data_IF_337999122433
#
_entry.id   IF_337999122433
#
_cell.length_a   1.000
_cell.length_b   1.000
_cell.length_c   1.000
_cell.angle_alpha   90.00
_cell.angle_beta   90.00
_cell.angle_gamma   90.00
#
_symmetry.space_group_name_H-M   'P 1'
#
loop_
_entity.id
_entity.type
_entity.pdbx_description
1 polymer ?
#
# COMPACT_ATOMS: atom_id res chain seq x y z
N UNK A 1 -10.10 -35.38 -2.71
CA UNK A 1 -8.88 -35.15 -1.58
C UNK A 1 -8.17 -33.37 -2.60
N UNK A 2 -9.00 -32.34 -1.85
CA UNK A 2 -8.51 -31.20 -1.97
C UNK A 2 -6.94 -30.67 -1.39
N UNK A 3 -6.04 -30.59 -2.49
CA UNK A 3 -4.64 -30.14 -1.95
C UNK A 3 -5.06 -28.40 -1.69
N UNK A 4 -4.21 -28.27 -0.16
CA UNK A 4 -4.13 -27.29 0.55
C UNK A 4 -3.26 -26.65 -0.56
N UNK A 5 -3.58 -25.63 -1.28
CA UNK A 5 -2.76 -24.53 -1.69
C UNK A 5 -2.00 -23.66 -0.66
N UNK A 6 -0.59 -23.88 -0.08
CA UNK A 6 -0.18 -23.50 0.62
C UNK A 6 -0.26 -21.67 0.13
N UNK A 7 -0.27 -20.59 1.54
CA UNK A 7 -0.23 -18.81 1.09
C UNK A 7 1.05 -18.64 0.62
N UNK A 8 1.72 -18.98 -0.40
CA UNK A 8 3.16 -18.47 -0.38
C UNK A 8 3.15 -16.94 -1.17
N UNK A 9 1.59 -16.48 -1.95
CA UNK A 9 1.82 -15.03 -2.47
C UNK A 9 2.31 -13.70 -1.07
N UNK A 10 1.97 -14.35 0.29
CA UNK A 10 1.74 -13.22 1.29
C UNK A 10 2.97 -12.85 2.05
N UNK A 11 3.79 -13.59 1.58
CA UNK A 11 5.62 -13.82 2.15
C UNK A 11 6.34 -12.64 1.14
N UNK A 12 6.38 -12.63 0.06
CA UNK A 12 7.12 -12.04 -0.88
C UNK A 12 6.80 -10.59 -1.15
N UNK A 13 5.65 -10.26 -0.99
CA UNK A 13 5.06 -8.73 -1.03
C UNK A 13 5.30 -8.16 0.07
N UNK A 14 6.14 -8.89 1.27
CA UNK A 14 6.14 -7.79 2.22
C UNK A 14 7.83 -7.13 2.40
N UNK A 15 8.89 -7.36 1.78
CA UNK A 15 9.47 -6.87 1.93
C UNK A 15 9.75 -6.02 0.74
N UNK A 16 9.25 -5.70 -0.06
CA UNK A 16 9.88 -4.07 -0.86
C UNK A 16 9.59 -2.94 -0.02
N UNK A 17 11.08 -2.40 -0.14
CA UNK A 17 11.00 -1.12 0.78
C UNK A 17 10.70 -0.34 -0.29
N UNK A 18 10.25 1.01 -0.28
CA UNK A 18 9.65 2.34 -0.76
C UNK A 18 11.40 2.67 -0.50
N UNK A 19 11.34 3.36 -1.90
CA UNK A 19 12.81 4.14 -2.18
C UNK A 19 12.72 5.22 -2.31
N UNK A 20 13.60 5.66 -1.46
CA UNK A 20 13.51 7.38 -1.34
C UNK A 20 14.03 8.19 -2.19
N UNK A 21 13.33 9.47 -2.29
CA UNK A 21 13.42 10.20 -3.63
C UNK A 21 13.10 9.85 -4.80
N UNK A 22 12.29 8.86 -4.85
CA UNK A 22 11.71 8.28 -5.99
C UNK A 22 10.20 8.63 -6.12
N UNK A 23 9.54 9.20 -7.03
CA UNK A 23 8.04 9.47 -7.24
C UNK A 23 7.67 8.18 -7.20
N UNK A 24 6.55 8.45 -6.32
CA UNK A 24 5.58 7.40 -6.24
C UNK A 24 3.76 7.91 -6.74
N UNK A 25 2.89 6.73 -7.06
CA UNK A 25 1.48 6.86 -7.12
C UNK A 25 0.97 5.83 -5.86
N UNK A 26 -0.18 6.17 -5.29
CA UNK A 26 -0.65 5.43 -4.05
C UNK A 26 -2.31 5.33 -4.50
N UNK A 27 -2.87 3.85 -3.98
CA UNK A 27 -3.92 3.99 -3.94
C UNK A 27 -4.08 3.28 -2.80
N UNK A 28 -5.34 3.36 -1.91
CA UNK A 28 -5.59 2.83 -1.15
C UNK A 28 -7.83 2.20 -0.95
N UNK A 29 -7.33 0.90 -0.66
CA UNK A 29 -8.88 0.61 -0.63
C UNK A 29 -9.24 0.03 0.56
N UNK A 30 -10.77 0.15 1.02
CA UNK A 30 -11.03 -0.33 2.46
C UNK A 30 -12.23 -1.12 2.01
N UNK A 31 -12.14 -2.23 1.57
CA UNK A 31 -13.14 -3.68 1.69
C UNK A 31 -13.87 -3.23 0.34
N UNK A 32 -13.44 -2.35 -0.57
CA UNK A 32 -14.10 -1.76 -1.43
C UNK A 32 -13.83 -2.58 -2.91
N UNK A 33 -14.61 -2.85 -4.23
CA UNK A 33 -14.29 -2.54 -5.19
C UNK A 33 -13.23 -1.88 -5.93
N UNK A 34 -13.56 -0.42 -5.84
CA UNK A 34 -12.36 0.53 -6.59
C UNK A 34 -11.92 1.44 -5.33
N UNK A 35 -10.87 2.02 -5.65
CA UNK A 35 -9.81 2.60 -4.76
C UNK A 35 -10.52 3.40 -4.07
N UNK A 36 -10.53 4.22 -2.79
CA UNK A 36 -11.38 5.42 -2.12
C UNK A 36 -10.16 6.82 -2.08
N UNK A 37 -9.40 6.09 -2.62
CA UNK A 37 -8.52 7.20 -2.21
C UNK A 37 -7.41 6.92 -3.62
N UNK A 38 -6.68 7.76 -4.04
CA UNK A 38 -5.88 7.81 -5.58
C UNK A 38 -5.32 9.08 -5.65
N UNK A 39 -3.62 8.83 -5.93
CA UNK A 39 -2.72 10.29 -5.85
C UNK A 39 -1.44 9.70 -6.41
N UNK A 40 -1.07 10.73 -7.10
CA UNK A 40 0.15 10.68 -7.91
C UNK A 40 1.50 11.88 -7.84
N UNK A 41 2.62 11.58 -7.68
CA UNK A 41 3.93 12.85 -7.65
C UNK A 41 4.25 12.73 -6.30
N UNK A 42 3.69 11.72 -5.51
CA UNK A 42 4.01 11.93 -3.77
C UNK A 42 5.66 11.29 -3.99
N UNK A 43 6.39 11.75 -2.17
CA UNK A 43 7.20 11.73 -2.28
C UNK A 43 7.83 10.82 -1.20
N UNK A 44 8.09 9.41 -0.72
CA UNK A 44 7.89 8.94 0.91
C UNK A 44 9.30 8.02 0.63
N UNK A 45 9.72 7.95 1.81
CA UNK A 45 11.05 6.84 2.21
C UNK A 45 11.01 5.64 2.79
N UNK A 46 9.64 5.51 3.29
CA UNK A 46 9.30 4.48 4.51
C UNK A 46 8.12 4.50 4.56
N UNK A 47 7.31 3.25 4.74
CA UNK A 47 6.05 2.52 5.27
C UNK A 47 5.21 3.49 6.52
N UNK A 48 6.06 4.04 6.97
CA UNK A 48 5.72 4.95 8.02
C UNK A 48 4.90 6.21 7.73
N UNK A 49 5.65 6.91 6.86
CA UNK A 49 4.97 8.27 6.41
C UNK A 49 4.12 8.26 5.24
N UNK A 50 3.78 7.04 4.61
CA UNK A 50 2.50 6.66 4.27
C UNK A 50 1.53 6.65 4.75
N UNK A 51 1.45 6.02 6.15
CA UNK A 51 0.56 5.73 6.75
C UNK A 51 -0.05 6.77 7.83
N UNK A 52 1.11 7.88 8.11
CA UNK A 52 0.52 9.24 8.52
C UNK A 52 0.16 9.91 8.21
N UNK A 53 0.57 9.92 6.27
CA UNK A 53 -0.24 10.32 5.16
C UNK A 53 -1.83 10.06 5.16
N UNK A 54 -1.93 9.05 5.14
CA UNK A 54 -3.88 8.47 5.00
C UNK A 54 -4.02 8.61 6.28
N UNK A 55 -3.56 8.53 7.16
CA UNK A 55 -4.29 8.51 8.17
C UNK A 55 -4.95 9.93 8.77
N UNK A 56 -4.72 10.98 8.21
CA UNK A 56 -5.09 12.46 8.00
C UNK A 56 -6.20 12.10 7.25
N UNK A 57 -6.08 11.53 5.72
CA UNK A 57 -7.11 11.76 4.63
C UNK A 57 -7.95 10.57 4.94
N UNK A 58 -8.15 9.60 5.65
CA UNK A 58 -8.94 8.38 5.95
C UNK A 58 -9.64 8.25 6.97
N UNK A 59 -9.64 9.16 8.34
CA UNK A 59 -10.62 9.52 9.35
C UNK A 59 -11.81 9.35 8.95
N UNK A 60 -12.47 9.45 8.11
CA UNK A 60 -14.02 8.41 7.29
C UNK A 60 -14.28 7.06 7.97
N UNK A 61 -13.19 6.35 7.55
CA UNK A 61 -12.97 5.24 7.74
C UNK A 61 -12.59 4.61 8.83
N UNK A 62 -12.45 5.75 10.07
CA UNK A 62 -11.88 4.83 11.61
C UNK A 62 -12.93 3.49 11.85
N UNK A 63 -11.65 2.52 12.03
CA UNK A 63 -11.94 1.18 12.75
C UNK A 63 -11.86 0.39 11.94
N UNK A 64 -11.74 0.84 10.29
CA UNK A 64 -11.88 -0.31 9.06
C UNK A 64 -10.11 -0.19 8.78
N UNK A 65 -10.31 -1.33 8.27
CA UNK A 65 -8.31 -1.83 7.35
C UNK A 65 -8.07 -1.44 6.26
N UNK A 66 -7.48 -0.52 6.02
CA UNK A 66 -7.02 0.27 4.95
C UNK A 66 -5.61 -0.79 4.52
N UNK A 67 -6.01 -1.18 3.06
CA UNK A 67 -4.61 -1.58 2.57
C UNK A 67 -4.55 -0.48 1.25
N UNK A 68 -3.34 -0.03 1.37
CA UNK A 68 -2.45 0.60 0.35
C UNK A 68 -1.46 0.25 -0.34
N UNK A 69 -1.90 0.40 -1.90
CA UNK A 69 -0.67 -0.22 -2.92
C UNK A 69 0.22 1.14 -3.18
N UNK A 70 1.88 1.15 -2.72
CA UNK A 70 2.56 2.74 -3.45
C UNK A 70 3.25 1.84 -4.40
N UNK A 71 3.12 2.71 -5.80
CA UNK A 71 3.61 2.17 -6.59
C UNK A 71 4.76 3.06 -7.25
N UNK A 72 6.22 2.81 -7.94
CA UNK A 72 7.64 3.53 -7.90
C UNK A 72 7.92 2.68 -9.04
N UNK A 73 8.41 3.55 -9.89
CA UNK A 73 9.13 3.07 -11.24
C UNK A 73 10.65 3.01 -11.42
N UNK A 74 11.38 2.13 -10.45
CA UNK A 74 12.65 2.80 -10.59
C UNK A 74 13.81 1.64 -11.35
N UNK A 75 14.75 2.51 -11.95
CA UNK A 75 15.93 1.44 -12.65
C UNK A 75 15.35 0.91 -13.42
N UNK A 76 14.15 1.14 -14.19
CA UNK A 76 13.19 1.20 -15.28
C UNK A 76 12.45 -0.34 -14.89
N UNK A 77 12.32 -0.16 -13.78
CA UNK A 77 11.15 -1.69 -13.48
C UNK A 77 10.02 -0.71 -12.27
N UNK A 78 8.52 -1.46 -12.62
CA UNK A 78 7.85 -1.34 -11.82
C UNK A 78 8.33 -1.94 -10.54
N UNK A 79 7.68 -1.49 -9.13
CA UNK A 79 7.57 -1.94 -8.27
C UNK A 79 6.24 -1.57 -7.26
N UNK A 80 5.73 -2.64 -6.62
CA UNK A 80 4.32 -2.54 -5.71
C UNK A 80 4.73 -2.64 -4.02
N UNK A 81 4.69 -1.75 -3.09
CA UNK A 81 4.98 -1.63 -1.98
C UNK A 81 3.07 -1.73 -0.96
N UNK A 82 2.99 -2.93 -0.02
CA UNK A 82 1.92 -2.93 0.14
C UNK A 82 1.68 -2.43 1.50
N UNK A 83 1.09 -1.43 2.27
CA UNK A 83 1.12 -0.88 2.99
C UNK A 83 -0.52 -1.26 4.10
N UNK A 84 -0.83 -2.36 4.74
CA UNK A 84 -1.81 -2.11 5.17
C UNK A 84 -1.97 -1.52 6.67
N UNK A 85 -2.78 -0.91 7.18
CA UNK A 85 -3.03 -0.24 8.37
C UNK A 85 -4.24 -0.32 8.96
N UNK A 86 -5.50 0.00 10.18
CA UNK A 86 -6.09 0.08 10.69
C UNK A 86 -6.48 1.42 11.08
N UNK A 87 -7.52 2.32 10.74
CA UNK A 87 -7.57 3.94 10.77
C UNK A 87 -7.89 3.87 12.33
N UNK A 88 -7.12 4.58 12.86
CA UNK A 88 -7.49 4.62 14.73
C UNK A 88 -8.29 5.88 14.74
#
# INVERSE_FOLDING_TARGET
MYEAMEPLHNIYCNMKRIINKCPCSLEAWVGADEPVFSEQNLYFSRKVEVKEYLYKRLQKYKGEMVECYVYQFYKGKPREVLVSFNVK
#
